data_IF_107641123036
#
_entry.id   IF_107641123036
#
_cell.length_a   1.000
_cell.length_b   1.000
_cell.length_c   1.000
_cell.angle_alpha   90.00
_cell.angle_beta   90.00
_cell.angle_gamma   90.00
#
_symmetry.space_group_name_H-M   'P 1'
#
loop_
_entity.id
_entity.type
_entity.pdbx_description
1 polymer ?
#
# COMPACT_ATOMS: atom_id res chain seq x y z
N UNK A 1 -17.53 -18.90 -49.65
CA UNK A 1 -16.89 -19.39 -48.28
C UNK A 1 -15.95 -18.63 -47.60
N UNK A 2 -16.75 -17.47 -46.75
CA UNK A 2 -16.00 -16.36 -46.24
C UNK A 2 -15.63 -16.71 -44.75
N UNK A 3 -14.01 -17.22 -45.05
CA UNK A 3 -12.94 -17.85 -43.65
C UNK A 3 -12.85 -16.37 -43.12
N UNK A 4 -13.79 -16.33 -41.40
CA UNK A 4 -13.29 -15.28 -40.43
C UNK A 4 -11.98 -15.69 -40.20
N UNK A 5 -10.80 -14.95 -40.56
CA UNK A 5 -9.53 -14.96 -40.05
C UNK A 5 -9.90 -13.96 -38.49
N UNK A 6 -10.16 -14.68 -37.17
CA UNK A 6 -9.89 -14.03 -35.95
C UNK A 6 -8.53 -14.10 -35.74
N UNK A 7 -8.23 -12.96 -35.86
CA UNK A 7 -6.63 -12.18 -35.63
C UNK A 7 -6.66 -12.55 -34.09
N UNK A 8 -5.91 -13.84 -33.45
CA UNK A 8 -5.39 -13.66 -32.20
C UNK A 8 -3.81 -13.06 -31.63
N UNK A 9 -4.52 -12.42 -31.07
CA UNK A 9 -3.29 -11.25 -30.67
C UNK A 9 -2.18 -12.46 -30.33
N UNK A 10 -1.39 -12.18 -30.55
CA UNK A 10 0.07 -13.02 -30.14
C UNK A 10 0.59 -12.17 -28.83
N UNK A 11 0.78 -13.39 -28.08
CA UNK A 11 1.03 -12.99 -26.55
C UNK A 11 2.75 -13.18 -26.37
N UNK A 12 3.33 -12.25 -25.85
CA UNK A 12 4.95 -12.40 -25.33
C UNK A 12 5.04 -12.07 -24.25
N UNK A 13 5.46 -12.97 -23.53
CA UNK A 13 6.00 -12.96 -21.94
C UNK A 13 6.30 -11.80 -21.47
N UNK A 14 7.62 -11.18 -22.17
CA UNK A 14 8.53 -10.05 -21.88
C UNK A 14 8.48 -8.95 -23.20
N UNK A 15 8.37 -7.93 -23.22
CA UNK A 15 8.36 -6.70 -24.00
C UNK A 15 9.81 -6.76 -24.17
N UNK A 16 10.44 -6.77 -25.58
CA UNK A 16 11.43 -6.03 -25.58
C UNK A 16 11.56 -4.42 -25.91
N UNK A 17 10.32 -3.59 -26.58
CA UNK A 17 10.26 -2.55 -26.32
C UNK A 17 10.04 -1.84 -24.84
N UNK A 18 9.89 -2.48 -23.82
CA UNK A 18 9.85 -2.14 -22.28
C UNK A 18 11.46 -1.94 -22.14
N UNK A 19 12.20 -0.55 -21.89
CA UNK A 19 13.50 -0.22 -21.42
C UNK A 19 13.12 -0.40 -20.04
N UNK A 20 12.36 -0.10 -19.03
CA UNK A 20 12.18 -0.08 -17.42
C UNK A 20 11.41 0.34 -16.90
N UNK A 21 10.54 -0.84 -15.96
CA UNK A 21 9.25 -0.61 -15.62
C UNK A 21 9.73 -0.76 -13.69
N UNK A 22 9.59 0.48 -13.31
CA UNK A 22 10.04 0.81 -12.08
C UNK A 22 9.37 1.03 -10.76
N UNK A 23 9.25 0.98 -9.62
CA UNK A 23 8.21 1.57 -8.47
C UNK A 23 9.60 2.34 -7.09
N UNK A 24 8.60 3.60 -7.12
CA UNK A 24 8.97 4.35 -5.90
C UNK A 24 8.49 4.38 -5.05
N UNK A 25 8.37 4.57 -3.90
CA UNK A 25 7.51 4.99 -2.57
C UNK A 25 8.21 6.14 -1.95
N UNK A 26 6.98 7.25 -2.16
CA UNK A 26 7.43 8.89 -1.47
C UNK A 26 6.26 8.86 -0.87
N UNK A 27 6.59 9.48 0.24
CA UNK A 27 4.99 10.05 1.06
C UNK A 27 3.64 9.15 1.40
N UNK A 28 4.48 7.75 1.45
CA UNK A 28 3.21 7.08 1.16
C UNK A 28 2.56 6.86 0.17
N UNK A 29 2.70 7.44 -0.69
CA UNK A 29 1.89 6.74 -2.21
C UNK A 29 3.38 5.89 -3.13
N UNK A 30 2.70 5.58 -3.71
CA UNK A 30 3.94 4.36 -4.88
C UNK A 30 3.71 5.34 -6.33
N UNK A 31 4.61 5.41 -7.00
CA UNK A 31 4.82 5.88 -7.98
C UNK A 31 5.55 4.41 -9.44
N UNK A 32 4.96 4.50 -10.18
CA UNK A 32 4.86 3.29 -11.06
C UNK A 32 5.48 4.23 -12.18
N UNK A 33 7.05 3.93 -12.80
CA UNK A 33 7.66 4.73 -13.88
C UNK A 33 7.84 3.88 -14.73
N UNK A 34 7.87 3.73 -15.99
CA UNK A 34 8.42 3.04 -17.08
C UNK A 34 8.59 3.87 -18.32
N UNK A 35 9.41 3.30 -18.84
CA UNK A 35 10.07 3.83 -20.22
C UNK A 35 10.29 3.09 -21.71
N UNK A 36 9.53 3.27 -22.50
CA UNK A 36 10.05 2.50 -23.99
C UNK A 36 10.97 3.13 -25.39
N UNK A 37 10.93 2.61 -25.54
CA UNK A 37 11.95 2.76 -27.34
C UNK A 37 11.11 3.93 -27.37
N UNK A 38 12.04 4.65 -28.03
CA UNK A 38 11.67 6.48 -29.06
C UNK A 38 10.88 6.06 -30.31
N UNK A 39 10.68 4.68 -30.79
CA UNK A 39 10.11 4.54 -32.10
C UNK A 39 9.18 2.82 -31.75
N UNK A 40 8.66 3.10 -30.34
CA UNK A 40 7.80 1.91 -30.08
C UNK A 40 6.17 1.84 -31.13
N UNK A 41 6.18 0.99 -31.06
CA UNK A 41 4.95 0.90 -31.44
C UNK A 41 3.22 0.20 -30.67
N UNK A 42 3.80 0.72 -29.27
CA UNK A 42 2.90 0.44 -28.11
C UNK A 42 2.16 2.05 -28.71
N UNK A 43 0.20 1.72 -28.17
CA UNK A 43 -0.74 2.33 -28.17
C UNK A 43 -1.20 2.22 -26.89
N UNK A 44 -0.60 1.92 -26.02
CA UNK A 44 -1.84 1.35 -24.65
C UNK A 44 -1.01 0.57 -23.56
N UNK A 45 -1.01 0.93 -22.09
CA UNK A 45 -0.25 0.78 -21.23
C UNK A 45 -1.89 0.07 -20.41
N UNK A 46 -1.58 -0.91 -19.71
CA UNK A 46 -2.49 -1.31 -19.07
C UNK A 46 -1.85 -1.38 -17.49
N UNK A 47 -1.67 -1.22 -16.73
CA UNK A 47 -1.26 -1.20 -15.25
C UNK A 47 -2.54 -2.13 -15.05
N UNK A 48 -1.88 -3.55 -14.50
CA UNK A 48 -2.49 -4.49 -13.82
C UNK A 48 -2.13 -5.10 -12.35
N UNK A 49 -2.92 -5.43 -11.42
CA UNK A 49 -2.60 -5.84 -9.94
C UNK A 49 -3.29 -7.16 -9.68
N UNK A 50 -2.20 -7.47 -8.73
CA UNK A 50 -2.79 -8.96 -8.07
C UNK A 50 -2.53 -8.38 -7.01
N UNK A 51 -3.62 -8.79 -5.48
CA UNK A 51 -3.40 -9.19 -4.75
C UNK A 51 -3.30 -10.27 -3.93
N UNK A 52 -2.67 -10.50 -2.89
CA UNK A 52 -2.72 -11.50 -2.10
C UNK A 52 -3.92 -12.78 -2.03
N UNK A 53 -5.02 -11.85 -1.89
CA UNK A 53 -6.60 -12.74 -2.30
C UNK A 53 -6.83 -13.18 -3.50
N UNK A 54 -6.29 -12.73 -4.65
CA UNK A 54 -6.68 -12.76 -6.19
C UNK A 54 -5.65 -13.93 -6.79
N UNK A 55 -6.02 -14.71 -7.67
CA UNK A 55 -5.29 -15.62 -7.51
C UNK A 55 -4.94 -14.81 -9.74
N UNK A 56 -5.93 -13.84 -10.20
CA UNK A 56 -5.40 -13.43 -11.46
C UNK A 56 -4.77 -11.69 -11.48
N UNK A 57 -4.24 -11.63 -12.28
CA UNK A 57 -4.21 -10.25 -12.37
C UNK A 57 -5.02 -9.18 -13.04
N UNK A 58 -5.57 -8.06 -12.28
CA UNK A 58 -6.47 -7.73 -12.88
C UNK A 58 -6.49 -6.04 -13.06
N UNK A 59 -7.19 -5.57 -14.77
CA UNK A 59 -6.50 -4.08 -14.59
C UNK A 59 -7.05 -3.10 -13.80
N UNK A 60 -5.99 -2.39 -12.95
CA UNK A 60 -6.00 -0.95 -12.53
C UNK A 60 -6.43 -0.25 -13.02
N UNK A 61 -5.58 0.47 -13.96
CA UNK A 61 -5.82 1.23 -14.80
C UNK A 61 -5.30 1.41 -16.61
N UNK A 62 -5.84 1.93 -17.48
CA UNK A 62 -5.46 1.92 -18.95
C UNK A 62 -4.74 3.29 -19.42
N UNK A 63 -3.46 3.80 -19.92
CA UNK A 63 -2.95 4.67 -20.15
C UNK A 63 -3.18 4.87 -21.59
N UNK A 64 -2.82 5.54 -22.69
CA UNK A 64 -2.83 5.68 -23.82
C UNK A 64 -1.24 6.21 -24.18
N UNK A 65 -0.38 5.35 -25.33
CA UNK A 65 1.10 6.12 -25.16
C UNK A 65 0.78 7.23 -26.10
N UNK A 66 1.69 8.35 -25.29
CA UNK A 66 1.68 9.42 -26.15
C UNK A 66 3.50 9.97 -26.12
N UNK A 67 3.54 10.15 -27.06
CA UNK A 67 5.11 9.58 -27.21
C UNK A 67 5.85 11.23 -26.82
N UNK A 68 5.23 12.20 -26.46
CA UNK A 68 5.05 13.22 -25.20
C UNK A 68 5.98 13.29 -24.03
N UNK A 69 5.62 11.67 -23.34
CA UNK A 69 5.80 11.53 -21.86
C UNK A 69 6.52 10.27 -21.70
N UNK A 70 8.03 10.87 -21.88
CA UNK A 70 8.54 9.33 -21.38
C UNK A 70 9.25 10.16 -20.42
N UNK A 71 9.95 9.85 -19.07
CA UNK A 71 9.10 8.30 -18.25
C UNK A 71 7.99 8.62 -18.36
N UNK A 72 6.74 7.58 -18.01
CA UNK A 72 5.63 7.52 -18.25
C UNK A 72 5.71 7.50 -16.79
N UNK A 73 4.05 8.27 -15.92
CA UNK A 73 3.91 7.04 -15.05
C UNK A 73 2.86 7.24 -14.23
N UNK A 74 2.52 6.60 -13.36
CA UNK A 74 1.21 6.36 -12.42
C UNK A 74 1.32 6.41 -11.06
N UNK A 75 0.50 6.90 -10.57
CA UNK A 75 0.51 7.16 -9.16
C UNK A 75 -0.87 5.99 -8.08
N UNK A 76 -0.22 5.19 -7.61
CA UNK A 76 -1.19 4.25 -6.90
C UNK A 76 -1.76 5.23 -5.20
N UNK A 77 -2.66 5.79 -5.39
CA UNK A 77 -3.11 6.02 -3.98
C UNK A 77 -3.38 5.52 -2.86
N UNK A 78 -3.25 4.22 -2.66
CA UNK A 78 -3.62 3.54 -1.65
C UNK A 78 -2.71 2.06 -1.83
N UNK A 79 -1.63 1.77 -1.08
CA UNK A 79 -0.91 0.35 -0.87
C UNK A 79 -1.86 -0.60 0.47
N UNK A 80 -2.97 -1.23 -0.01
CA UNK A 80 -3.39 -1.87 1.47
C UNK A 80 -3.02 -3.08 1.87
N UNK A 81 -2.71 -4.00 0.47
CA UNK A 81 -1.90 -4.72 1.00
C UNK A 81 -0.61 -5.41 -0.07
N UNK A 82 -0.09 -6.27 0.31
CA UNK A 82 1.24 -6.62 -0.49
C UNK A 82 0.27 -7.14 -1.79
N UNK A 83 0.98 -6.73 -3.32
CA UNK A 83 0.14 -6.66 -3.92
C UNK A 83 1.60 -6.81 -5.11
N UNK A 84 1.37 -7.93 -6.06
CA UNK A 84 2.23 -7.99 -7.43
C UNK A 84 1.63 -6.73 -8.68
N UNK A 85 2.10 -6.08 -9.20
CA UNK A 85 1.76 -4.83 -10.08
C UNK A 85 2.94 -5.51 -11.69
N UNK A 86 2.33 -5.49 -12.71
CA UNK A 86 3.06 -5.57 -14.06
C UNK A 86 2.32 -4.74 -15.29
N UNK A 87 2.72 -4.33 -16.28
CA UNK A 87 2.33 -3.76 -16.65
C UNK A 87 2.01 -4.40 -18.52
N UNK A 88 1.10 -4.45 -18.87
CA UNK A 88 0.47 -5.07 -20.13
C UNK A 88 0.51 -4.19 -21.29
N UNK A 89 1.19 -4.24 -22.24
CA UNK A 89 1.76 -3.33 -23.18
C UNK A 89 0.40 -3.87 -24.68
N UNK A 90 0.23 -2.88 -25.56
CA UNK A 90 -0.95 -2.96 -26.55
C UNK A 90 -0.29 -2.24 -27.49
N UNK A 91 -0.03 -3.05 -28.81
CA UNK A 91 1.15 -2.77 -29.98
C UNK A 91 -0.32 -3.26 -30.85
N UNK A 92 0.45 -2.88 -32.28
CA UNK A 92 -0.14 -3.41 -33.25
C UNK A 92 -0.06 -5.31 -33.75
N UNK A 93 1.42 -5.49 -33.23
CA UNK A 93 1.83 -6.91 -33.00
C UNK A 93 1.44 -7.75 -32.03
N UNK A 94 0.17 -6.91 -31.51
CA UNK A 94 -0.07 -7.21 -30.48
C UNK A 94 -0.03 -6.83 -28.82
N UNK A 95 0.15 -8.35 -27.76
CA UNK A 95 -0.33 -7.79 -26.44
C UNK A 95 1.74 -8.82 -25.78
N UNK A 96 2.15 -7.77 -25.23
CA UNK A 96 3.50 -8.42 -24.41
C UNK A 96 3.06 -7.97 -22.61
N UNK A 97 4.42 -8.22 -21.76
CA UNK A 97 4.13 -7.80 -20.50
C UNK A 97 5.60 -7.44 -20.02
N UNK A 98 5.09 -6.29 -19.14
CA UNK A 98 6.42 -6.31 -18.19
C UNK A 98 7.09 -7.58 -17.22
N UNK A 99 8.14 -7.52 -16.77
CA UNK A 99 8.55 -8.24 -15.13
C UNK A 99 7.40 -7.60 -14.37
N UNK A 100 7.28 -8.73 -13.34
CA UNK A 100 6.72 -8.46 -12.32
C UNK A 100 7.27 -7.58 -11.47
N UNK A 101 6.56 -6.26 -10.52
CA UNK A 101 7.01 -5.59 -9.48
C UNK A 101 5.96 -6.22 -8.07
N UNK A 102 6.80 -6.70 -7.42
CA UNK A 102 6.16 -7.17 -6.38
C UNK A 102 6.33 -6.06 -5.02
N UNK A 103 5.25 -5.66 -4.98
CA UNK A 103 4.68 -4.58 -3.36
C UNK A 103 4.44 -5.17 -2.81
N UNK A 104 5.65 -5.26 -1.73
CA UNK A 104 5.78 -5.62 -0.34
C UNK A 104 4.97 -4.53 0.33
N UNK A 105 3.78 -4.16 1.08
CA UNK A 105 3.66 -2.90 2.14
C UNK A 105 4.90 -2.74 2.89
N UNK A 106 5.53 -1.79 2.69
CA UNK A 106 6.52 -1.11 3.15
C UNK A 106 6.08 -1.03 4.76
N UNK A 107 5.72 -1.90 5.36
CA UNK A 107 5.87 -2.46 7.18
C UNK A 107 6.52 -1.14 7.89
N UNK A 108 5.42 -0.34 8.44
CA UNK A 108 5.65 0.20 9.53
C UNK A 108 5.11 -0.49 10.23
N UNK A 109 6.00 -1.98 10.45
CA UNK A 109 6.04 -3.25 11.20
C UNK A 109 5.96 -2.66 13.22
N UNK A 110 5.92 -1.85 13.26
CA UNK A 110 6.38 -1.06 14.04
C UNK A 110 5.29 -0.32 14.74
N UNK A 111 4.11 -0.42 14.99
CA UNK A 111 3.25 0.58 15.91
C UNK A 111 3.96 1.62 16.86
N UNK A 112 3.78 2.53 16.45
CA UNK A 112 4.39 3.81 16.81
C UNK A 112 3.40 4.89 17.63
N UNK A 113 3.61 5.03 18.41
CA UNK A 113 2.11 6.70 18.96
C UNK A 113 3.16 7.65 19.52
N UNK A 114 2.67 8.63 18.58
CA UNK A 114 3.58 10.06 18.95
C UNK A 114 2.30 11.06 18.98
N UNK A 115 2.35 12.43 19.81
CA UNK A 115 3.71 12.89 20.47
C UNK A 115 3.73 11.76 22.07
N UNK A 116 5.11 11.39 22.31
CA UNK A 116 4.91 10.99 23.44
C UNK A 116 6.74 11.68 23.92
N UNK A 117 6.70 13.02 24.67
CA UNK A 117 5.49 12.87 26.12
C UNK A 117 3.97 13.74 25.67
N UNK A 118 2.91 13.46 25.26
CA UNK A 118 1.84 14.06 25.11
C UNK A 118 1.08 14.64 26.19
N UNK A 119 -0.17 15.68 26.06
CA UNK A 119 -0.77 16.23 27.01
C UNK A 119 -2.48 15.63 26.68
N UNK A 120 -2.30 14.08 26.11
CA UNK A 120 -3.72 13.47 26.28
C UNK A 120 -4.24 13.26 24.54
N UNK A 121 -3.56 14.05 23.82
CA UNK A 121 -3.95 13.76 22.65
C UNK A 121 -2.71 12.89 21.90
N UNK A 122 -2.89 11.63 21.35
CA UNK A 122 -1.92 10.92 20.42
C UNK A 122 -2.24 10.47 19.51
N UNK A 123 -1.26 9.85 18.50
CA UNK A 123 -1.70 9.56 17.07
C UNK A 123 -0.82 8.46 16.58
N UNK A 124 -1.61 7.34 15.95
CA UNK A 124 -0.78 6.14 16.10
C UNK A 124 -0.67 5.50 14.35
N UNK A 125 0.56 5.26 14.16
CA UNK A 125 1.69 5.10 12.84
C UNK A 125 1.92 3.68 12.80
N UNK A 126 1.44 2.57 11.92
CA UNK A 126 2.10 1.61 11.49
C UNK A 126 0.81 0.38 11.28
N UNK A 127 0.80 -1.05 12.03
CA UNK A 127 -0.25 -1.93 11.33
C UNK A 127 -1.51 -1.69 11.95
N UNK A 128 -2.48 -2.23 11.41
CA UNK A 128 -3.86 -2.55 11.83
C UNK A 128 -3.58 -3.01 13.58
N UNK A 129 -3.86 -1.86 14.51
CA UNK A 129 -4.31 -2.37 15.59
C UNK A 129 -6.24 -3.83 15.50
N UNK A 130 -5.93 -4.71 16.27
CA UNK A 130 -6.61 -5.77 16.33
C UNK A 130 -7.80 -6.27 17.72
N UNK A 131 -6.53 -5.44 18.71
CA UNK A 131 -6.70 -5.59 20.26
C UNK A 131 -5.92 -4.55 20.60
N UNK A 132 -6.27 -3.89 21.50
CA UNK A 132 -5.76 -2.94 22.43
C UNK A 132 -6.27 -2.57 24.11
N UNK A 133 -5.12 -2.50 24.69
CA UNK A 133 -5.16 -2.63 26.02
C UNK A 133 -4.56 -1.16 26.81
N UNK A 134 -5.11 0.02 27.36
CA UNK A 134 -4.32 1.18 28.28
C UNK A 134 -4.22 0.19 29.54
N UNK A 135 -2.96 0.91 30.08
CA UNK A 135 -2.68 0.25 31.48
C UNK A 135 -1.87 1.49 32.37
N UNK A 136 -1.99 1.45 33.28
CA UNK A 136 -1.61 2.57 34.42
C UNK A 136 0.06 1.78 35.13
N UNK A 137 0.43 2.67 35.26
CA UNK A 137 1.75 2.69 35.87
C UNK A 137 2.15 0.90 36.54
N UNK A 138 0.44 0.62 37.46
CA UNK A 138 0.36 -0.72 38.53
C UNK A 138 -0.17 -1.58 37.66
N UNK A 139 -0.15 -1.94 35.86
CA UNK A 139 -1.02 -2.68 35.30
C UNK A 139 -2.17 -2.67 35.22
N UNK A 140 -3.12 -2.26 36.20
CA UNK A 140 -4.53 -1.82 36.34
C UNK A 140 -5.06 -1.30 34.59
N UNK A 141 -6.00 -2.36 33.95
CA UNK A 141 -6.40 -1.49 32.65
C UNK A 141 -7.29 -0.74 33.38
N UNK A 142 -7.45 0.47 32.65
CA UNK A 142 -8.00 1.60 32.40
C UNK A 142 -9.12 1.35 31.11
N UNK A 143 -8.82 0.87 30.00
CA UNK A 143 -9.84 0.37 28.67
C UNK A 143 -9.47 -0.59 28.30
N UNK A 144 -9.78 -1.61 27.70
CA UNK A 144 -9.80 -2.41 26.35
C UNK A 144 -10.67 -2.58 25.54
N UNK A 145 -10.42 -2.82 24.22
CA UNK A 145 -11.29 -3.39 23.10
C UNK A 145 -10.36 -3.97 22.20
N UNK A 146 -11.23 -4.45 20.48
CA UNK A 146 -10.64 -4.86 19.48
C UNK A 146 -11.66 -3.37 18.87
N UNK A 147 -10.38 -3.40 17.61
CA UNK A 147 -10.55 -2.43 16.69
C UNK A 147 -10.61 -2.85 15.27
N UNK A 148 -10.68 -2.13 14.37
CA UNK A 148 -10.22 -2.06 12.38
C UNK A 148 -9.84 -1.05 12.20
N UNK A 149 -9.66 -0.03 13.07
CA UNK A 149 -8.91 1.25 12.77
C UNK A 149 -8.30 2.08 13.90
N UNK A 150 -6.81 2.60 13.49
CA UNK A 150 -6.25 2.87 14.01
C UNK A 150 -6.71 4.21 14.69
N UNK A 151 -7.35 5.17 13.62
CA UNK A 151 -7.43 6.01 13.93
C UNK A 151 -9.18 6.62 15.23
N UNK A 152 -9.85 5.39 15.51
CA UNK A 152 -10.92 4.61 16.68
C UNK A 152 -9.76 4.28 17.67
N UNK A 153 -8.96 3.90 17.42
CA UNK A 153 -8.39 3.33 18.73
C UNK A 153 -7.65 5.01 19.45
N UNK A 154 -7.40 6.03 18.49
CA UNK A 154 -6.71 7.07 18.59
C UNK A 154 -7.67 7.65 19.33
N UNK A 155 -8.85 8.04 19.06
CA UNK A 155 -9.88 8.38 19.45
C UNK A 155 -10.20 8.18 21.09
N UNK A 156 -10.58 6.64 21.16
CA UNK A 156 -10.97 5.79 22.52
C UNK A 156 -9.67 6.46 23.42
N UNK A 157 -8.41 6.05 23.03
CA UNK A 157 -7.21 6.49 23.73
C UNK A 157 -7.40 7.86 24.00
N UNK A 158 -7.02 8.76 23.16
CA UNK A 158 -6.99 10.47 23.29
C UNK A 158 -8.27 10.84 24.95
N UNK A 159 -9.05 9.98 24.84
CA UNK A 159 -9.84 10.44 25.35
C UNK A 159 -10.06 10.15 26.90
N UNK A 160 -9.31 9.04 26.62
CA UNK A 160 -9.12 8.88 28.27
C UNK A 160 -8.03 9.53 28.56
N UNK A 161 -6.67 9.62 27.94
CA UNK A 161 -5.28 9.88 28.34
C UNK A 161 -5.98 11.53 29.00
N UNK A 162 -6.86 12.54 28.26
CA UNK A 162 -7.19 13.50 28.47
C UNK A 162 -7.71 13.81 30.13
N UNK A 163 -8.90 12.70 30.14
CA UNK A 163 -9.18 12.93 31.87
C UNK A 163 -7.73 11.80 32.73
N UNK A 164 -7.31 11.49 32.52
CA UNK A 164 -6.42 10.62 32.79
C UNK A 164 -5.13 11.93 33.90
N UNK A 165 -4.36 11.29 34.76
CA UNK A 165 -3.78 12.13 35.79
C UNK A 165 -2.33 12.07 34.63
N UNK A 166 -1.35 13.06 35.31
CA UNK A 166 -0.23 13.37 34.70
C UNK A 166 0.75 12.05 35.12
N UNK A 167 1.30 11.56 34.59
CA UNK A 167 2.09 9.99 34.88
C UNK A 167 3.03 8.99 33.30
N UNK A 168 3.15 8.05 33.95
CA UNK A 168 3.13 6.86 32.89
C UNK A 168 2.34 6.21 32.90
N UNK A 169 1.65 5.80 31.32
CA UNK A 169 0.62 4.70 30.78
C UNK A 169 1.11 3.82 30.07
N UNK A 170 0.69 2.22 29.89
CA UNK A 170 1.21 1.97 29.12
C UNK A 170 0.22 0.96 27.46
N UNK A 171 0.22 1.32 27.06
CA UNK A 171 -0.56 0.88 25.09
C UNK A 171 0.20 -0.61 25.35
N UNK A 172 -0.91 -1.47 25.13
CA UNK A 172 -0.37 -2.96 24.69
C UNK A 172 -1.39 -2.79 23.18
N UNK A 173 -0.96 -3.07 22.13
CA UNK A 173 -1.63 -3.29 20.69
C UNK A 173 -0.86 -4.64 20.71
N UNK A 174 -2.27 -5.60 19.45
CA UNK A 174 -2.02 -6.62 19.06
C UNK A 174 -2.59 -6.16 17.46
N UNK A 175 -1.12 -6.62 17.03
CA UNK A 175 -2.11 -5.99 15.00
C UNK A 175 -1.98 -7.66 14.51
N UNK A 176 -1.98 -8.27 13.49
CA UNK A 176 -1.80 -9.48 12.69
C UNK A 176 -0.87 -9.88 12.66
N UNK A 177 0.24 -9.17 13.11
CA UNK A 177 1.88 -9.38 12.58
C UNK A 177 2.66 -9.80 14.31
N UNK A 178 2.06 -8.89 15.22
CA UNK A 178 3.12 -8.81 16.49
C UNK A 178 2.04 -8.22 17.72
N UNK A 179 2.87 -8.22 18.75
CA UNK A 179 2.00 -7.82 20.20
C UNK A 179 3.32 -7.04 20.65
N UNK A 180 2.86 -5.79 21.04
CA UNK A 180 4.01 -4.61 21.32
C UNK A 180 3.12 -3.86 22.66
N UNK A 181 3.76 -3.30 23.87
CA UNK A 181 3.60 -2.08 24.44
C UNK A 181 4.37 -1.15 24.25
N UNK A 182 3.54 -0.43 24.50
CA UNK A 182 4.07 1.30 23.85
C UNK A 182 4.51 1.96 25.37
N UNK A 183 5.02 2.58 25.60
CA UNK A 183 5.30 2.98 27.09
C UNK A 183 4.77 5.33 26.42
N UNK A 184 3.78 5.78 27.09
CA UNK A 184 2.88 7.09 26.91
C UNK A 184 3.11 7.83 28.30
N UNK A 185 4.00 8.81 28.11
CA UNK A 185 4.01 9.69 28.81
C UNK A 185 3.03 10.97 29.19
N UNK A 186 2.37 11.13 29.79
CA UNK A 186 1.19 12.23 30.20
C UNK A 186 1.37 12.91 30.85
N UNK A 187 1.78 14.14 30.39
CA UNK A 187 2.16 15.73 31.12
C UNK A 187 1.30 16.63 31.35
#
# INVERSE_FOLDING_TARGET
MVVNHLSYAQVHPLSSELLHFQKEVKNQQMHLTWDVVANSSIHQFVVEIKSELDHEFVALTTLGANHSWNPYSFKVDELDTDCDYRLKLISEEGVAYSEVLTVHRGVANEVVVYPNPTNGSIRIAGDLIQHYQLLDVRGKTILSGNSHSNMEVEMIVSAELKRAQTGIYFLKVQTAHEQKTIQIRRN
#
